data_IF_592185715988
#
_entry.id   IF_592185715988
#
_cell.length_a   1.000
_cell.length_b   1.000
_cell.length_c   1.000
_cell.angle_alpha   90.00
_cell.angle_beta   90.00
_cell.angle_gamma   90.00
#
_symmetry.space_group_name_H-M   'P 1'
#
loop_
_entity.id
_entity.type
_entity.pdbx_description
1 polymer ?
#
# COMPACT_ATOMS: atom_id res chain seq x y z
N UNK A 1 -28.13 4.40 -10.98
CA UNK A 1 -26.95 3.88 -11.83
C UNK A 1 -26.08 3.84 -11.14
N UNK A 2 -24.87 2.75 -11.22
CA UNK A 2 -23.92 2.39 -10.97
C UNK A 2 -23.07 2.95 -11.68
N UNK A 3 -22.30 4.67 -11.24
CA UNK A 3 -21.61 5.25 -12.33
C UNK A 3 -20.31 4.71 -12.28
N UNK A 4 -20.13 3.68 -12.80
CA UNK A 4 -18.84 3.02 -13.43
C UNK A 4 -18.33 4.03 -14.09
N UNK A 5 -17.15 4.30 -14.02
CA UNK A 5 -15.85 3.79 -13.40
C UNK A 5 -16.27 4.92 -11.80
N UNK A 6 -15.96 4.41 -10.75
CA UNK A 6 -15.98 4.47 -9.31
C UNK A 6 -14.15 5.36 -9.19
N UNK A 7 -13.35 5.22 -9.24
CA UNK A 7 -12.20 5.49 -10.12
C UNK A 7 -11.88 5.85 -11.33
N UNK A 8 -11.86 7.04 -11.82
CA UNK A 8 -11.39 7.52 -13.09
C UNK A 8 -10.20 8.20 -13.48
N UNK A 9 -9.40 7.97 -12.32
CA UNK A 9 -7.70 8.46 -12.69
C UNK A 9 -7.53 9.65 -12.84
N UNK A 10 -8.62 10.78 -12.14
CA UNK A 10 -8.24 11.84 -12.10
C UNK A 10 -7.56 12.68 -10.49
N UNK A 11 -6.93 13.52 -10.84
CA UNK A 11 -6.17 13.93 -9.29
C UNK A 11 -7.32 14.80 -8.51
N UNK A 12 -8.69 15.16 -8.94
CA UNK A 12 -9.38 15.48 -8.14
C UNK A 12 -10.29 14.28 -7.06
N UNK A 13 -10.39 14.70 -5.49
CA UNK A 13 -11.23 13.74 -4.80
C UNK A 13 -12.37 13.94 -4.77
N UNK A 14 -12.80 12.89 -4.71
CA UNK A 14 -14.39 13.07 -4.47
C UNK A 14 -15.01 11.58 -3.75
N UNK A 15 -16.30 11.85 -3.27
CA UNK A 15 -16.47 10.78 -2.59
C UNK A 15 -17.42 9.42 -3.63
N UNK A 16 -16.74 9.21 -4.78
CA UNK A 16 -17.68 7.84 -5.28
C UNK A 16 -17.56 7.05 -5.15
N UNK A 17 -16.50 6.61 -3.98
CA UNK A 17 -16.94 5.39 -3.25
C UNK A 17 -17.81 4.63 -2.31
N UNK A 18 -18.96 5.68 -1.61
CA UNK A 18 -20.26 5.48 -1.63
C UNK A 18 -20.88 5.16 -2.25
N UNK A 19 -21.04 5.33 -3.47
CA UNK A 19 -21.72 4.83 -4.64
C UNK A 19 -20.96 3.25 -5.04
N UNK A 20 -20.46 2.86 -4.68
CA UNK A 20 -20.14 1.18 -4.72
C UNK A 20 -21.40 0.27 -4.52
N UNK A 21 -21.62 -0.65 -5.58
CA UNK A 21 -22.39 -1.24 -5.15
C UNK A 21 -22.44 -2.23 -3.90
N UNK A 22 -23.21 -3.02 -3.35
CA UNK A 22 -23.31 -4.02 -2.26
C UNK A 22 -22.18 -5.19 -2.93
N UNK A 23 -21.19 -5.81 -2.21
CA UNK A 23 -20.49 -6.69 -2.41
C UNK A 23 -21.08 -7.84 -2.54
N UNK A 24 -19.99 -8.58 -3.77
CA UNK A 24 -20.61 -9.55 -4.02
C UNK A 24 -20.60 -10.52 -2.69
N UNK A 25 -22.29 -11.69 -3.08
CA UNK A 25 -22.82 -12.44 -1.71
C UNK A 25 -21.13 -13.10 -0.88
N UNK A 26 -20.35 -13.83 -1.56
CA UNK A 26 -19.26 -14.53 -1.31
C UNK A 26 -17.82 -13.45 -0.43
N UNK A 27 -18.42 -12.28 -0.76
CA UNK A 27 -17.46 -10.61 -0.35
C UNK A 27 -18.47 -10.33 0.32
N UNK A 28 -19.05 -10.25 1.18
CA UNK A 28 -20.22 -9.62 1.91
C UNK A 28 -19.67 -9.60 3.63
N UNK A 29 -19.60 -8.49 4.38
CA UNK A 29 -18.29 -8.13 5.34
C UNK A 29 -18.81 -8.01 6.33
N UNK A 30 -19.32 -7.75 7.94
CA UNK A 30 -20.27 -7.39 8.91
C UNK A 30 -19.74 -7.28 9.76
N UNK A 31 -18.52 -6.97 10.28
CA UNK A 31 -17.25 -6.25 10.99
C UNK A 31 -18.07 -5.15 11.86
N UNK A 32 -18.18 -4.96 13.03
CA UNK A 32 -18.77 -4.27 14.09
C UNK A 32 -17.86 -4.05 15.55
N UNK A 33 -18.34 -3.10 15.94
CA UNK A 33 -18.90 -1.68 16.07
C UNK A 33 -18.45 -1.40 14.61
N UNK A 34 -18.71 -0.26 13.82
CA UNK A 34 -18.12 0.33 12.93
C UNK A 34 -17.49 1.33 13.21
N UNK A 35 -16.31 1.53 12.42
CA UNK A 35 -15.46 2.95 12.69
C UNK A 35 -15.20 3.72 11.50
N UNK A 36 -15.61 5.06 11.92
CA UNK A 36 -15.62 6.25 11.03
C UNK A 36 -14.42 5.96 10.04
N UNK A 37 -14.62 6.72 8.58
CA UNK A 37 -13.10 6.55 7.82
C UNK A 37 -12.56 8.04 8.25
N UNK A 38 -11.04 7.06 8.76
CA UNK A 38 -9.73 8.42 9.37
C UNK A 38 -10.47 9.75 8.39
N UNK A 39 -10.10 10.83 8.46
CA UNK A 39 -9.51 11.69 7.91
C UNK A 39 -8.21 11.59 7.04
N UNK A 40 -8.10 12.32 6.73
CA UNK A 40 -6.79 12.85 5.42
C UNK A 40 -5.46 12.87 6.20
N UNK A 41 -5.83 13.79 7.38
CA UNK A 41 -4.84 14.83 8.50
C UNK A 41 -4.64 13.38 9.61
N UNK A 42 -5.44 12.42 9.70
CA UNK A 42 -5.34 11.81 11.19
C UNK A 42 -3.78 10.93 11.22
N UNK A 43 -3.12 10.66 10.19
CA UNK A 43 -1.66 9.54 10.12
C UNK A 43 -0.86 10.37 10.22
N UNK A 44 -0.39 11.41 10.86
CA UNK A 44 1.16 12.57 10.21
C UNK A 44 2.09 11.87 9.88
N UNK A 45 2.54 10.31 10.26
CA UNK A 45 2.73 9.25 9.39
C UNK A 45 3.31 9.18 8.41
N UNK A 46 1.96 8.88 7.74
CA UNK A 46 1.33 8.81 6.20
C UNK A 46 1.18 9.77 5.69
N UNK A 47 1.34 10.97 6.03
CA UNK A 47 1.15 12.21 5.05
C UNK A 47 2.67 12.88 5.17
N UNK A 48 3.59 12.42 4.43
CA UNK A 48 4.44 12.53 3.95
C UNK A 48 4.75 13.16 2.20
N UNK A 49 5.16 14.30 2.43
CA UNK A 49 5.69 15.15 0.80
C UNK A 49 5.91 14.18 -0.02
N UNK A 50 6.42 13.29 0.24
CA UNK A 50 7.01 12.56 -0.92
C UNK A 50 5.87 11.47 -1.65
N UNK A 51 4.48 11.24 -0.24
CA UNK A 51 3.98 10.18 -1.04
C UNK A 51 2.16 11.02 -1.54
N UNK A 52 2.25 12.64 -0.86
CA UNK A 52 1.53 13.70 -1.53
C UNK A 52 1.42 13.39 -2.76
N UNK A 53 2.72 14.01 -3.02
CA UNK A 53 3.70 13.84 -4.83
C UNK A 53 3.20 13.02 -5.44
N UNK A 54 3.99 11.53 -5.18
CA UNK A 54 3.22 10.45 -5.70
C UNK A 54 1.90 10.08 -5.82
N UNK A 55 0.69 10.35 -5.35
CA UNK A 55 -1.00 10.79 -5.94
C UNK A 55 -0.72 11.25 -6.69
N UNK A 56 -0.43 12.94 -6.68
CA UNK A 56 -0.41 14.22 -7.71
C UNK A 56 -0.18 13.64 -8.69
N UNK A 57 1.14 13.07 -9.37
CA UNK A 57 1.82 13.19 -10.32
C UNK A 57 1.64 11.75 -11.10
N UNK A 58 0.81 10.43 -10.44
CA UNK A 58 0.38 9.05 -10.75
C UNK A 58 -0.47 9.57 -12.19
N UNK A 59 -0.11 9.24 -13.31
CA UNK A 59 -1.07 9.50 -14.34
C UNK A 59 -1.31 7.90 -14.89
N UNK A 60 -2.85 7.45 -14.54
CA UNK A 60 -3.56 6.61 -14.74
C UNK A 60 -3.77 6.13 -16.64
N UNK A 61 -4.05 4.88 -16.91
CA UNK A 61 -3.94 4.51 -17.77
C UNK A 61 -5.65 4.02 -18.10
N UNK A 62 -6.66 3.74 -19.44
CA UNK A 62 -7.73 3.37 -19.16
C UNK A 62 -7.46 1.96 -18.96
N UNK A 63 -6.76 1.12 -18.67
CA UNK A 63 -6.56 -0.07 -18.23
C UNK A 63 -6.47 -0.24 -16.58
N UNK A 64 -5.28 0.89 -16.10
CA UNK A 64 -5.53 0.97 -14.29
C UNK A 64 -6.74 1.15 -14.35
N UNK A 65 -7.29 2.32 -14.91
CA UNK A 65 -8.51 2.88 -14.33
C UNK A 65 -9.68 1.68 -14.59
N UNK A 66 -9.54 0.75 -15.10
CA UNK A 66 -10.64 -0.58 -15.16
C UNK A 66 -10.26 -1.67 -14.39
N UNK A 67 -9.28 -2.24 -14.01
CA UNK A 67 -8.71 -2.69 -13.39
C UNK A 67 -9.28 -2.67 -11.71
N UNK A 68 -8.83 -1.32 -11.34
CA UNK A 68 -8.78 -0.93 -10.03
C UNK A 68 -10.40 -0.85 -9.65
N UNK A 69 -10.76 -0.67 -10.70
CA UNK A 69 -12.63 -0.39 -10.02
C UNK A 69 -13.30 -2.05 -10.00
N UNK A 70 -12.71 -2.78 -11.36
CA UNK A 70 -12.75 -4.33 -10.80
C UNK A 70 -12.08 -4.75 -9.51
N UNK A 71 -11.24 -4.48 -9.03
CA UNK A 71 -11.12 -4.79 -7.84
C UNK A 71 -11.71 -4.29 -6.52
N UNK A 72 -11.85 -3.24 -6.80
CA UNK A 72 -13.08 -2.32 -5.85
C UNK A 72 -14.69 -3.32 -5.91
N UNK A 73 -15.22 -3.38 -6.92
CA UNK A 73 -16.04 -3.73 -7.08
C UNK A 73 -16.05 -5.27 -6.93
N UNK A 74 -15.37 -5.98 -6.96
CA UNK A 74 -14.63 -7.65 -6.66
C UNK A 74 -14.92 -7.69 -4.94
N UNK A 75 -14.27 -7.20 -4.81
CA UNK A 75 -14.03 -6.75 -3.13
C UNK A 75 -12.29 -7.50 -2.97
N UNK A 76 -11.99 -7.36 -4.34
CA UNK A 76 -10.47 -8.52 -4.35
C UNK A 76 -9.01 -7.68 -4.31
N UNK A 77 -7.92 -8.40 -3.94
CA UNK A 77 -6.57 -7.53 -4.29
C UNK A 77 -6.49 -7.64 -5.30
N UNK A 78 -5.60 -6.20 -5.75
CA UNK A 78 -4.98 -5.82 -6.65
C UNK A 78 -3.82 -5.90 -6.83
N UNK A 79 -3.29 -7.17 -7.83
CA UNK A 79 -1.73 -7.69 -7.99
C UNK A 79 -1.40 -6.58 -9.12
N UNK A 80 -0.55 -5.97 -8.82
CA UNK A 80 0.11 -4.34 -9.77
C UNK A 80 2.09 -4.86 -10.32
N UNK A 81 1.90 -5.59 -11.14
CA UNK A 81 3.72 -5.77 -11.62
C UNK A 81 3.95 -5.14 -12.43
N UNK A 82 5.12 -5.33 -12.77
CA UNK A 82 5.54 -4.28 -13.77
C UNK A 82 7.25 -4.01 -13.54
N UNK A 83 8.41 -3.46 -14.88
CA UNK A 83 9.75 -3.13 -14.69
C UNK A 83 9.46 -2.02 -13.11
N UNK A 84 10.82 -1.77 -12.60
CA UNK A 84 11.23 -0.60 -11.60
C UNK A 84 10.51 0.74 -12.71
N UNK A 85 10.54 1.56 -11.32
CA UNK A 85 10.13 2.60 -12.29
C UNK A 85 8.67 3.45 -12.14
N UNK A 86 8.00 2.30 -13.08
CA UNK A 86 6.40 2.22 -13.71
C UNK A 86 5.55 2.48 -12.82
N UNK A 87 5.73 3.39 -11.85
CA UNK A 87 4.92 3.63 -10.65
C UNK A 87 3.79 2.91 -9.75
N UNK A 88 4.27 1.71 -9.83
CA UNK A 88 3.13 0.08 -9.03
C UNK A 88 2.78 0.82 -7.91
N UNK A 89 3.48 1.50 -6.51
CA UNK A 89 3.68 1.75 -5.50
C UNK A 89 2.56 2.97 -5.69
N UNK A 90 2.70 4.17 -6.44
CA UNK A 90 2.05 5.27 -6.76
C UNK A 90 0.66 5.46 -6.96
N UNK A 91 0.10 3.77 -7.64
CA UNK A 91 -0.97 3.78 -7.86
C UNK A 91 -1.85 3.82 -6.35
N UNK A 92 -1.73 3.19 -5.59
CA UNK A 92 -2.13 3.01 -4.08
C UNK A 92 -2.64 4.55 -3.44
N UNK A 93 -0.92 5.26 -3.63
CA UNK A 93 -1.57 6.71 -2.92
C UNK A 93 -2.68 7.67 -4.33
N UNK A 94 -2.57 7.26 -5.55
CA UNK A 94 -3.51 8.03 -6.59
C UNK A 94 -4.44 7.48 -5.94
N UNK A 95 -5.13 6.35 -6.06
CA UNK A 95 -6.56 5.58 -5.73
C UNK A 95 -7.10 6.04 -4.93
N UNK A 96 -6.13 6.30 -3.51
CA UNK A 96 -6.48 6.65 -2.24
C UNK A 96 -6.84 8.19 -1.56
N UNK A 97 -5.80 8.85 -2.64
CA UNK A 97 -6.52 10.34 -2.55
C UNK A 97 -7.46 10.55 -3.60
N UNK A 98 -8.03 10.13 -4.33
CA UNK A 98 -9.24 10.38 -5.51
C UNK A 98 -10.04 10.02 -4.84
N UNK A 99 -10.65 8.93 -4.21
CA UNK A 99 -11.62 8.20 -3.36
C UNK A 99 -11.28 8.59 -1.92
N UNK A 100 -11.10 9.35 -1.64
CA UNK A 100 -10.76 9.84 -0.14
C UNK A 100 -10.73 8.53 0.74
N UNK A 101 -9.78 7.69 0.80
CA UNK A 101 -9.70 6.69 1.55
C UNK A 101 -8.95 6.59 2.96
N UNK A 102 -8.65 8.23 3.44
CA UNK A 102 -7.65 8.34 3.98
C UNK A 102 -5.89 7.72 3.85
N UNK A 103 -5.51 7.77 5.07
CA UNK A 103 -4.12 7.57 4.45
C UNK A 103 -3.56 6.08 4.18
N UNK A 104 -2.85 5.74 3.33
CA UNK A 104 -2.41 4.70 3.10
C UNK A 104 -1.39 3.76 3.66
N UNK A 105 -1.97 2.80 4.45
CA UNK A 105 -1.29 1.75 5.05
C UNK A 105 -0.32 1.04 4.27
N UNK A 106 1.26 1.06 4.46
CA UNK A 106 2.15 1.11 3.65
C UNK A 106 2.71 -0.51 4.50
N UNK A 107 2.92 -1.61 3.86
CA UNK A 107 3.82 -2.69 4.94
C UNK A 107 4.85 -3.25 3.30
N UNK A 108 6.07 -3.08 3.81
CA UNK A 108 7.20 -3.43 3.26
C UNK A 108 7.73 -4.38 3.40
N UNK A 109 7.84 -5.49 2.28
CA UNK A 109 7.96 -6.99 2.38
C UNK A 109 9.55 -7.10 2.34
N UNK A 110 9.75 -8.21 2.96
CA UNK A 110 11.33 -8.42 3.33
C UNK A 110 11.42 -10.22 3.37
N UNK A 111 12.56 -10.54 3.06
CA UNK A 111 12.50 -12.17 3.03
C UNK A 111 12.50 -12.83 4.78
N UNK A 112 12.34 -12.15 5.57
CA UNK A 112 12.10 -12.37 7.19
C UNK A 112 10.21 -11.60 7.71
N UNK A 113 9.40 -11.25 6.29
CA UNK A 113 8.27 -11.16 6.84
C UNK A 113 7.21 -11.88 6.68
N UNK A 114 6.42 -11.70 8.07
CA UNK A 114 5.56 -12.72 8.37
C UNK A 114 4.06 -12.52 8.25
N UNK A 115 3.67 -13.61 8.52
CA UNK A 115 1.26 -12.98 8.36
C UNK A 115 1.56 -11.68 9.56
N UNK A 116 2.43 -12.20 10.94
CA UNK A 116 1.93 -11.93 12.49
C UNK A 116 2.62 -10.31 11.97
N UNK A 117 3.49 -10.28 11.72
CA UNK A 117 4.00 -8.75 11.41
C UNK A 117 3.02 -7.65 10.97
N UNK A 118 2.25 -8.24 10.06
CA UNK A 118 1.57 -7.65 9.19
C UNK A 118 -0.32 -7.40 9.85
N UNK A 119 -0.13 -8.28 10.80
CA UNK A 119 -1.36 -8.56 12.10
C UNK A 119 -1.52 -7.47 12.48
N UNK A 120 -0.53 -7.63 13.76
CA UNK A 120 -0.10 -7.15 14.97
C UNK A 120 1.17 -7.56 15.68
N UNK A 121 1.59 -6.73 16.59
CA UNK A 121 2.88 -6.64 17.55
C UNK A 121 2.49 -6.92 18.66
N UNK A 122 2.79 -7.93 19.73
CA UNK A 122 2.60 -7.95 21.18
C UNK A 122 4.42 -8.11 21.71
N UNK A 123 4.09 -6.83 23.03
CA UNK A 123 5.54 -6.96 23.44
C UNK A 123 5.02 -7.68 25.24
N UNK A 124 5.80 -8.92 25.49
CA UNK A 124 5.49 -9.78 26.19
C UNK A 124 6.43 -9.18 27.71
N UNK A 125 7.74 -8.41 27.23
CA UNK A 125 8.79 -7.80 27.90
C UNK A 125 8.35 -6.58 28.54
N UNK A 126 7.61 -5.68 27.91
CA UNK A 126 7.06 -4.55 28.64
C UNK A 126 5.54 -5.30 29.73
N UNK A 127 5.10 -6.14 29.37
CA UNK A 127 3.89 -6.95 30.03
C UNK A 127 4.64 -7.27 31.17
N UNK A 128 5.56 -8.14 31.36
CA UNK A 128 6.21 -8.83 32.36
C UNK A 128 6.72 -7.58 33.50
N UNK A 129 7.12 -6.42 32.83
CA UNK A 129 7.96 -5.36 33.75
C UNK A 129 6.80 -4.65 34.39
N UNK A 130 5.52 -4.30 33.41
CA UNK A 130 4.15 -3.51 33.91
C UNK A 130 3.98 -4.16 35.24
N UNK A 131 4.11 -5.51 35.31
CA UNK A 131 3.50 -6.53 36.02
C UNK A 131 4.68 -6.49 37.39
N UNK A 132 5.27 -6.56 37.08
CA UNK A 132 6.34 -6.27 38.67
C UNK A 132 6.46 -5.29 39.03
N UNK A 133 5.90 -4.06 38.52
CA UNK A 133 6.01 -2.78 38.76
C UNK A 133 4.50 -2.14 39.57
N UNK A 134 3.45 -2.92 39.03
CA UNK A 134 2.16 -2.85 39.80
C UNK A 134 1.77 -3.42 40.93
N UNK A 135 2.68 -2.80 41.96
CA UNK A 135 2.82 -2.95 43.27
C UNK A 135 2.21 -2.30 43.73
N UNK A 136 1.43 -1.06 43.34
CA UNK A 136 0.98 0.08 43.66
C UNK A 136 -0.65 0.24 42.85
N UNK A 137 -1.44 -0.17 43.67
CA UNK A 137 -2.98 0.01 42.76
C UNK A 137 -3.03 1.60 41.76
N UNK A 138 -3.48 1.14 40.67
CA UNK A 138 -3.82 2.56 40.23
C UNK A 138 -5.11 2.92 40.15
N UNK A 139 -5.36 4.24 41.38
CA UNK A 139 -6.46 4.95 41.13
C UNK A 139 -7.50 4.87 40.33
N UNK A 140 -8.70 4.34 40.10
CA UNK A 140 -9.24 4.76 38.83
C UNK A 140 -10.01 4.20 37.88
N UNK A 141 -8.93 2.70 37.74
CA UNK A 141 -9.83 1.56 36.56
C UNK A 141 -10.88 1.08 37.19
N UNK A 142 -12.29 1.42 37.11
CA UNK A 142 -13.24 0.94 37.11
C UNK A 142 -13.88 0.67 36.25
N UNK A 143 -13.86 -0.79 36.04
CA UNK A 143 -14.27 -2.06 35.14
C UNK A 143 -13.96 -2.74 33.66
N UNK A 144 -12.91 -2.65 33.67
CA UNK A 144 -11.69 -2.95 32.33
C UNK A 144 -10.49 -3.88 32.79
N UNK A 145 -11.15 -5.39 32.48
CA UNK A 145 -10.49 -6.05 32.52
C UNK A 145 -9.30 -6.03 32.78
N UNK A 146 -8.69 -6.29 33.91
CA UNK A 146 -7.15 -6.50 34.76
C UNK A 146 -6.51 -7.41 33.62
N UNK A 147 -5.88 -7.57 32.61
CA UNK A 147 -5.48 -8.36 31.78
C UNK A 147 -4.01 -7.55 31.32
N UNK A 148 -4.41 -5.72 31.21
CA UNK A 148 -3.38 -5.10 30.98
C UNK A 148 -2.66 -5.50 29.40
N UNK A 149 -3.22 -6.37 29.16
CA UNK A 149 -2.63 -7.19 27.64
C UNK A 149 -2.55 -6.15 26.29
N UNK A 150 -3.48 -5.35 26.42
CA UNK A 150 -4.38 -4.62 25.09
C UNK A 150 -2.89 -3.71 25.09
N UNK A 151 -2.44 -2.72 26.36
CA UNK A 151 -1.21 -1.76 26.19
C UNK A 151 -0.15 -1.78 25.76
N UNK A 152 0.15 -3.47 25.37
CA UNK A 152 1.33 -3.88 24.87
C UNK A 152 1.15 -4.50 23.49
N UNK A 153 -0.31 -4.47 22.88
CA UNK A 153 -0.59 -4.66 21.61
C UNK A 153 -0.57 -3.36 20.30
N UNK A 154 0.07 -3.37 19.11
CA UNK A 154 -0.13 -2.96 18.53
C UNK A 154 -0.40 -3.56 17.31
N UNK A 155 -1.52 -2.82 16.72
CA UNK A 155 -1.85 -3.35 15.44
C UNK A 155 -0.78 -2.77 14.11
N UNK A 156 -0.75 -3.94 13.38
CA UNK A 156 0.44 -4.14 12.35
C UNK A 156 -0.75 -3.49 10.82
N UNK A 157 -0.44 -3.49 9.84
CA UNK A 157 -0.96 -2.17 8.33
C UNK A 157 -2.07 -3.18 8.22
N UNK A 158 -1.97 -4.11 7.66
CA UNK A 158 -2.84 -5.58 7.23
C UNK A 158 -3.96 -5.54 8.30
N UNK A 159 -3.66 -5.76 10.19
CA UNK A 159 -4.52 -5.84 10.54
C UNK A 159 -5.48 -4.10 11.41
N UNK A 160 -4.99 -3.18 11.07
CA UNK A 160 -5.62 -1.89 11.36
C UNK A 160 -6.34 -1.86 9.69
N UNK A 161 -6.14 -2.40 8.76
CA UNK A 161 -6.49 -2.42 7.38
C UNK A 161 -8.11 -2.85 7.42
N UNK A 162 -7.82 -4.53 8.05
CA UNK A 162 -9.22 -5.82 8.43
C UNK A 162 -10.03 -4.90 9.28
N UNK A 163 -9.67 -4.04 10.28
CA UNK A 163 -10.84 -2.78 11.13
C UNK A 163 -12.43 -2.53 10.28
N UNK A 164 -13.69 -2.62 11.55
CA UNK A 164 -15.05 -2.34 10.89
C UNK A 164 -14.63 -0.83 10.33
N UNK A 165 -14.28 -0.56 9.52
CA UNK A 165 -14.53 0.91 8.88
C UNK A 165 -15.42 0.55 7.84
N UNK A 166 -16.25 2.04 7.99
CA UNK A 166 -17.46 2.19 7.48
C UNK A 166 -16.92 2.43 5.60
N UNK A 167 -16.01 2.90 5.14
CA UNK A 167 -15.25 3.40 4.25
C UNK A 167 -13.95 2.01 4.05
N UNK A 168 -13.71 1.72 3.12
CA UNK A 168 -12.18 0.90 3.11
C UNK A 168 -11.48 1.54 2.96
N UNK A 169 -10.40 1.02 3.95
CA UNK A 169 -9.02 1.73 3.68
C UNK A 169 -7.94 1.33 2.72
N UNK A 170 -6.94 1.79 2.09
CA UNK A 170 -6.06 1.89 1.73
C UNK A 170 -4.80 0.98 1.94
N UNK A 171 -4.45 -0.09 1.36
CA UNK A 171 -3.30 -1.14 2.16
C UNK A 171 -2.24 -0.92 1.00
N UNK A 172 -1.26 -0.69 1.14
CA UNK A 172 -0.28 -1.22 -0.08
C UNK A 172 1.03 -1.93 0.02
N UNK A 173 0.80 -3.38 0.12
CA UNK A 173 1.59 -4.21 0.21
C UNK A 173 2.88 -4.31 -0.81
N UNK A 174 3.95 -3.99 -0.15
CA UNK A 174 5.32 -3.52 -1.21
C UNK A 174 5.64 -4.85 -1.60
N UNK A 175 6.26 -5.11 -2.45
CA UNK A 175 7.42 -5.53 -3.15
C UNK A 175 7.06 -7.22 -2.53
N UNK A 176 6.05 -8.03 -2.82
CA UNK A 176 5.10 -9.24 -2.14
C UNK A 176 6.04 -10.27 -2.69
N UNK A 177 6.90 -10.54 -4.57
CA UNK A 177 7.99 -10.91 -4.14
C UNK A 177 9.21 -11.66 -3.65
N UNK A 178 9.22 -10.64 -2.42
CA UNK A 178 10.72 -11.02 -1.49
C UNK A 178 9.97 -11.77 -0.58
N UNK A 179 9.20 -12.44 -0.07
CA UNK A 179 8.91 -12.87 0.85
C UNK A 179 9.25 -14.25 0.39
N UNK A 180 8.91 -15.40 1.62
CA UNK A 180 9.12 -16.43 1.86
C UNK A 180 7.70 -16.99 0.96
N UNK A 181 7.42 -18.31 0.84
CA UNK A 181 7.22 -19.22 0.27
C UNK A 181 5.50 -19.22 0.63
N UNK A 182 5.40 -18.97 2.48
CA UNK A 182 3.86 -19.17 3.00
C UNK A 182 3.07 -18.24 2.88
N UNK A 183 4.06 -16.55 3.23
CA UNK A 183 3.65 -15.64 2.66
C UNK A 183 2.10 -15.19 2.38
N UNK A 184 2.42 -15.76 0.80
CA UNK A 184 1.14 -14.89 -0.14
C UNK A 184 -0.12 -15.55 -0.14
N UNK A 185 0.12 -17.00 0.05
CA UNK A 185 -1.09 -17.82 0.76
C UNK A 185 -1.63 -17.69 1.85
N UNK A 186 -1.20 -17.68 3.32
CA UNK A 186 -1.29 -17.19 4.54
C UNK A 186 -2.04 -15.95 4.28
N UNK A 187 -1.54 -14.18 3.66
CA UNK A 187 -2.38 -13.21 3.25
C UNK A 187 -3.70 -13.52 2.45
N UNK A 188 -3.52 -14.09 1.40
CA UNK A 188 -5.07 -14.39 0.79
C UNK A 188 -6.02 -15.18 1.71
N UNK A 189 -5.37 -15.94 2.82
CA UNK A 189 -6.54 -16.86 3.04
C UNK A 189 -7.15 -15.47 4.19
N UNK A 190 -6.29 -14.79 5.27
CA UNK A 190 -7.26 -13.74 5.86
C UNK A 190 -7.69 -12.73 4.92
N UNK A 191 -7.70 -12.40 3.61
CA UNK A 191 -7.80 -11.39 3.11
C UNK A 191 -9.25 -11.78 2.64
N UNK A 192 -9.65 -13.31 2.46
CA UNK A 192 -10.74 -14.14 1.68
C UNK A 192 -11.97 -14.20 3.20
N UNK A 193 -11.31 -14.42 4.41
CA UNK A 193 -12.01 -14.61 5.17
C UNK A 193 -12.52 -13.00 6.20
N UNK A 194 -11.79 -12.19 5.58
CA UNK A 194 -11.21 -10.51 6.29
C UNK A 194 -12.09 -10.55 7.56
N UNK A 195 -11.23 -11.32 8.38
CA UNK A 195 -10.91 -11.06 9.43
C UNK A 195 -9.53 -11.80 10.64
N UNK A 196 -9.29 -11.94 11.19
CA UNK A 196 -8.24 -12.71 12.34
C UNK A 196 -8.71 -12.70 13.82
N UNK A 197 -7.69 -13.49 14.72
CA UNK A 197 -8.12 -13.68 15.94
C UNK A 197 -6.68 -12.77 16.30
N UNK A 198 -6.66 -12.25 17.70
CA UNK A 198 -5.30 -12.07 18.25
C UNK A 198 -5.44 -13.10 19.75
N UNK A 199 -4.75 -14.13 19.77
CA UNK A 199 -5.17 -14.87 20.84
C UNK A 199 -5.07 -14.90 22.24
N UNK A 200 -3.69 -13.47 22.25
CA UNK A 200 -3.85 -12.85 23.98
C UNK A 200 -5.01 -12.12 24.22
N UNK A 201 -5.89 -11.67 23.47
CA UNK A 201 -7.05 -10.63 23.81
C UNK A 201 -8.20 -12.09 23.77
N UNK A 202 -8.38 -12.88 22.70
CA UNK A 202 -9.64 -14.46 23.18
C UNK A 202 -9.07 -14.87 24.11
N UNK A 203 -7.89 -15.03 24.96
CA UNK A 203 -7.88 -15.72 26.34
C UNK A 203 -8.26 -14.72 27.23
N UNK A 204 -7.71 -13.78 27.28
CA UNK A 204 -8.17 -12.22 28.58
C UNK A 204 -9.53 -12.44 28.29
N UNK A 205 -10.90 -12.38 27.38
CA UNK A 205 -11.60 -12.38 26.96
C UNK A 205 -12.52 -13.27 27.85
N UNK A 206 -11.49 -14.81 27.67
CA UNK A 206 -12.63 -15.82 28.42
C UNK A 206 -12.68 -15.70 29.82
N UNK A 207 -12.02 -14.84 30.62
CA UNK A 207 -12.27 -14.24 32.23
C UNK A 207 -13.05 -13.34 32.33
N UNK A 208 -13.08 -12.48 31.16
CA UNK A 208 -13.86 -11.04 31.51
C UNK A 208 -14.44 -10.97 29.90
N UNK A 209 -15.32 -11.92 29.48
CA UNK A 209 -16.24 -11.66 28.31
C UNK A 209 -16.56 -10.42 27.89
N UNK A 210 -17.32 -9.50 29.06
CA UNK A 210 -17.85 -8.22 28.39
C UNK A 210 -16.80 -7.42 28.58
N UNK A 211 -15.79 -7.05 28.73
CA UNK A 211 -14.48 -6.70 28.79
C UNK A 211 -14.31 -5.94 26.99
N UNK A 212 -14.48 -5.42 25.83
CA UNK A 212 -13.96 -4.98 24.91
C UNK A 212 -12.14 -4.68 25.54
N UNK A 213 -11.24 -5.09 24.55
CA UNK A 213 -9.73 -4.56 24.77
C UNK A 213 -9.40 -3.12 23.76
N UNK A 214 -8.68 -2.24 24.15
CA UNK A 214 -8.08 -1.09 23.36
C UNK A 214 -6.95 -1.29 22.97
N UNK A 215 -6.74 -1.45 21.57
CA UNK A 215 -5.43 -1.42 20.82
C UNK A 215 -5.45 -0.58 20.65
N UNK A 216 -3.69 -0.24 20.42
CA UNK A 216 -3.21 1.00 19.38
C UNK A 216 -3.11 0.01 17.98
N UNK A 217 -3.87 1.43 17.19
CA UNK A 217 -3.88 0.94 15.57
C UNK A 217 -2.64 1.60 14.61
N UNK A 218 -2.39 0.63 13.90
CA UNK A 218 -1.06 1.28 13.00
C UNK A 218 -1.18 2.87 12.62
N UNK A 219 0.67 3.37 12.79
CA UNK A 219 0.44 4.82 12.57
C UNK A 219 0.03 5.81 12.92
N UNK A 220 -0.96 5.44 14.10
CA UNK A 220 -1.26 6.68 15.24
C UNK A 220 -0.99 6.01 16.24
N UNK A 221 -1.53 7.20 17.25
CA UNK A 221 -1.91 6.59 19.14
C UNK A 221 -3.74 6.30 19.00
N UNK A 222 -3.72 6.27 18.00
CA UNK A 222 -5.49 6.10 18.47
C UNK A 222 -5.44 4.72 18.96
N UNK A 223 -6.46 4.53 19.63
CA UNK A 223 -6.94 3.23 20.50
C UNK A 223 -8.14 3.25 19.68
N UNK A 224 -8.43 1.67 19.41
CA UNK A 224 -9.24 0.92 19.01
C UNK A 224 -10.04 -0.05 19.18
N UNK A 225 -11.46 -0.55 19.63
CA UNK A 225 -12.09 -1.43 20.69
C UNK A 225 -12.23 -2.75 19.33
N UNK A 226 -11.60 -3.86 20.30
CA UNK A 226 -11.50 -5.20 19.64
C UNK A 226 -12.24 -5.87 20.71
N UNK A 227 -13.50 -6.58 20.18
CA UNK A 227 -14.38 -7.43 21.22
C UNK A 227 -13.87 -8.84 20.85
N UNK A 228 -13.67 -9.32 22.33
CA UNK A 228 -13.08 -10.89 22.23
C UNK A 228 -12.05 -11.51 21.53
N UNK A 229 -10.83 -10.44 21.45
CA UNK A 229 -10.04 -11.01 20.43
C UNK A 229 -9.77 -11.05 19.09
N UNK A 230 -11.50 -10.78 18.35
CA UNK A 230 -11.70 -10.88 17.56
C UNK A 230 -11.67 -9.13 16.29
N UNK A 231 -11.23 -9.53 15.08
CA UNK A 231 -11.37 -8.12 14.45
C UNK A 231 -11.81 -9.01 13.00
N UNK A 232 -12.93 -7.87 12.23
CA UNK A 232 -13.35 -8.27 11.01
C UNK A 232 -13.60 -6.98 10.76
N UNK A 233 -13.47 -6.93 9.56
CA UNK A 233 -13.69 -5.80 8.40
C UNK A 233 -15.02 -5.53 7.69
N UNK A 234 -15.63 -4.37 7.71
CA UNK A 234 -16.85 -4.11 7.12
C UNK A 234 -16.71 -3.74 5.89
N UNK A 235 -16.28 -2.82 5.78
CA UNK A 235 -15.93 -2.57 4.26
C UNK A 235 -14.16 -3.05 4.09
N UNK A 236 -14.34 -4.17 3.07
CA UNK A 236 -12.93 -4.88 2.56
C UNK A 236 -12.22 -3.77 2.26
N UNK A 237 -10.70 -3.60 2.20
CA UNK A 237 -9.90 -2.56 2.13
C UNK A 237 -9.55 -3.11 0.79
N UNK A 238 -9.04 -1.54 0.55
CA UNK A 238 -8.25 -1.71 -1.17
C UNK A 238 -6.99 -2.13 -0.87
N UNK A 239 -7.16 -3.07 -1.05
CA UNK A 239 -5.37 -3.79 -0.98
C UNK A 239 -4.65 -3.82 -2.78
N UNK A 240 -3.35 -3.41 -2.59
CA UNK A 240 -2.60 -2.95 -3.66
C UNK A 240 -1.41 -3.96 -3.33
N UNK A 241 -1.12 -4.98 -3.83
CA UNK A 241 -0.10 -6.21 -3.98
C UNK A 241 1.35 -5.58 -5.06
N UNK A 242 1.75 -5.21 -4.61
CA UNK A 242 3.51 -4.91 -5.90
C UNK A 242 4.59 -6.03 -5.81
N UNK A 243 4.12 -5.94 -7.02
CA UNK A 243 5.87 -7.29 -7.56
C UNK A 243 6.24 -6.75 -8.78
N UNK A 244 7.99 -6.70 -8.65
CA UNK A 244 9.04 -6.14 -9.73
C UNK A 244 9.06 -7.88 -11.04
N UNK A 245 8.47 -8.62 -10.31
CA UNK A 245 8.54 -10.00 -10.79
C UNK A 245 9.89 -10.93 -11.29
N UNK A 246 10.67 -10.68 -9.68
CA UNK A 246 11.26 -11.35 -9.34
C UNK A 246 11.37 -13.18 -9.09
N UNK A 247 10.26 -13.45 -8.78
CA UNK A 247 9.32 -14.90 -8.65
C UNK A 247 8.40 -14.65 -9.22
N UNK A 248 8.09 -16.10 -9.28
CA UNK A 248 6.46 -16.42 -10.10
C UNK A 248 5.54 -16.81 -8.88
N UNK A 249 4.35 -16.04 -8.53
CA UNK A 249 3.59 -16.44 -7.79
C UNK A 249 2.49 -18.09 -8.34
N UNK A 250 2.02 -18.53 -7.91
CA UNK A 250 1.72 -19.50 -7.72
C UNK A 250 -0.33 -19.94 -8.39
N UNK A 251 -0.37 -20.38 -9.55
CA UNK A 251 -1.80 -20.24 -10.35
C UNK A 251 -3.21 -19.59 -9.29
N UNK A 252 -2.78 -20.60 -7.73
CA UNK A 252 -3.72 -20.24 -6.94
C UNK A 252 -3.97 -19.06 -6.46
N UNK A 253 -2.66 -18.00 -6.03
CA UNK A 253 -2.65 -16.71 -5.58
C UNK A 253 -3.35 -15.86 -6.98
N UNK A 254 -2.78 -16.25 -8.11
CA UNK A 254 -2.71 -15.35 -9.43
C UNK A 254 -4.69 -15.16 -9.10
N UNK A 255 -5.50 -16.42 -9.24
CA UNK A 255 -6.63 -16.60 -9.51
C UNK A 255 -7.73 -15.75 -8.50
N UNK A 256 -6.77 -15.39 -7.06
CA UNK A 256 -7.53 -14.90 -6.02
C UNK A 256 -7.34 -12.89 -6.41
N UNK A 257 -6.93 -13.09 -7.07
CA UNK A 257 -6.36 -11.09 -7.50
C UNK A 257 -6.76 -10.83 -8.60
N UNK A 258 -7.01 -9.47 -9.07
CA UNK A 258 -7.19 -9.20 -10.06
C UNK A 258 -5.54 -8.28 -10.59
N UNK A 259 -4.92 -8.84 -11.70
CA UNK A 259 -3.63 -8.70 -12.16
C UNK A 259 -4.02 -7.62 -13.06
N UNK A 260 -2.99 -6.30 -12.54
CA UNK A 260 -2.79 -5.32 -13.56
C UNK A 260 -1.11 -4.95 -14.02
N UNK A 261 -1.03 -5.29 -15.45
CA UNK A 261 0.25 -5.03 -15.69
C UNK A 261 0.73 -3.85 -16.13
N UNK A 262 1.66 -3.04 -15.48
CA UNK A 262 2.17 -1.73 -15.99
C UNK A 262 3.38 -2.40 -16.48
N UNK A 263 3.02 -1.30 -17.37
CA UNK A 263 3.92 -1.35 -18.96
C UNK A 263 5.17 -0.20 -18.85
N UNK A 264 6.02 -0.19 -19.40
CA UNK A 264 6.63 1.05 -19.92
C UNK A 264 6.09 2.15 -20.62
N UNK A 265 6.03 3.12 -20.04
CA UNK A 265 5.33 4.87 -20.58
C UNK A 265 5.74 4.45 -22.21
N UNK A 266 4.79 4.88 -23.08
CA UNK A 266 5.15 5.04 -24.58
C UNK A 266 5.61 6.63 -24.73
N UNK A 267 6.10 7.63 -25.82
CA UNK A 267 6.48 8.73 -25.56
C UNK A 267 5.56 9.66 -25.09
N UNK A 268 4.08 9.50 -25.29
CA UNK A 268 2.63 10.23 -25.45
C UNK A 268 3.08 10.15 -23.38
N UNK A 269 2.89 9.14 -23.15
CA UNK A 269 2.28 8.78 -21.44
C UNK A 269 3.54 9.38 -20.64
N UNK A 270 5.04 9.21 -21.28
CA UNK A 270 6.22 9.54 -20.76
C UNK A 270 6.14 10.96 -20.81
N UNK A 271 5.56 11.98 -21.70
CA UNK A 271 5.24 13.41 -21.64
C UNK A 271 4.38 13.68 -20.44
N UNK A 272 3.12 13.10 -20.33
CA UNK A 272 2.41 13.54 -19.50
C UNK A 272 3.24 13.40 -17.87
N UNK A 273 3.86 12.14 -18.15
CA UNK A 273 4.73 11.85 -16.67
C UNK A 273 5.51 12.74 -16.23
N UNK A 274 6.63 12.94 -17.27
CA UNK A 274 7.47 14.39 -17.15
C UNK A 274 6.70 15.84 -16.56
N UNK A 275 5.57 16.34 -17.44
CA UNK A 275 5.01 17.52 -17.02
C UNK A 275 4.17 17.34 -15.89
N UNK A 276 3.72 15.97 -15.25
CA UNK A 276 3.37 16.01 -13.60
C UNK A 276 4.10 16.58 -12.89
N UNK A 277 5.40 15.92 -13.12
CA UNK A 277 6.72 16.29 -11.81
C UNK A 277 7.36 16.97 -12.03
N UNK A 278 7.36 17.75 -13.40
CA UNK A 278 8.77 18.88 -13.31
C UNK A 278 7.75 20.25 -14.40
N UNK A 279 6.91 19.91 -14.63
CA UNK A 279 5.99 21.09 -15.67
C UNK A 279 6.42 20.80 -17.04
N UNK A 280 6.46 22.07 -18.32
CA UNK A 280 6.21 21.87 -19.34
C UNK A 280 7.77 21.55 -19.53
N UNK A 281 8.05 20.18 -20.44
CA UNK A 281 9.43 19.91 -20.57
C UNK A 281 9.81 21.66 -21.66
N UNK A 282 11.03 21.82 -21.10
CA UNK A 282 11.93 22.93 -21.61
C UNK A 282 12.63 21.71 -23.26
N UNK A 283 13.82 22.55 -23.39
CA UNK A 283 14.72 22.36 -24.60
C UNK A 283 15.68 21.40 -24.29
N UNK A 284 15.93 21.34 -23.04
CA UNK A 284 17.03 20.18 -22.11
C UNK A 284 16.69 18.99 -21.78
N UNK A 285 14.83 18.92 -21.50
CA UNK A 285 14.54 17.70 -21.30
C UNK A 285 14.32 16.93 -22.22
N UNK A 286 13.87 17.30 -23.45
CA UNK A 286 13.25 16.92 -24.74
C UNK A 286 14.48 16.15 -25.61
N UNK A 287 15.87 16.54 -25.62
CA UNK A 287 16.69 15.53 -25.74
C UNK A 287 16.78 14.16 -24.92
N UNK A 288 16.48 14.10 -23.45
CA UNK A 288 16.74 13.15 -22.77
C UNK A 288 15.54 12.63 -22.67
N UNK A 289 14.36 12.77 -23.02
CA UNK A 289 13.11 12.27 -23.19
C UNK A 289 13.35 11.01 -24.59
N UNK A 290 13.88 11.91 -25.43
CA UNK A 290 14.10 11.05 -26.76
C UNK A 290 14.99 9.88 -26.73
N UNK A 291 16.08 10.26 -25.81
CA UNK A 291 17.50 9.31 -25.68
C UNK A 291 17.10 7.95 -25.34
N UNK A 292 16.14 8.64 -23.66
CA UNK A 292 15.69 7.52 -22.94
C UNK A 292 14.43 6.50 -23.48
N UNK A 293 13.80 6.98 -24.48
CA UNK A 293 12.68 6.39 -25.31
C UNK A 293 13.41 5.22 -26.03
N UNK A 294 14.96 6.02 -26.71
CA UNK A 294 15.54 5.08 -27.89
C UNK A 294 16.31 3.75 -27.24
N UNK A 295 16.79 4.39 -26.16
CA UNK A 295 17.57 3.03 -25.23
C UNK A 295 16.23 1.63 -23.92
N UNK A 296 15.47 2.29 -23.92
CA UNK A 296 14.30 1.51 -23.39
C UNK A 296 13.56 0.43 -24.34
N UNK A 297 13.93 0.37 -25.37
CA UNK A 297 13.84 -0.45 -26.22
C UNK A 297 14.63 -1.88 -25.93
N UNK A 298 16.22 -1.40 -25.32
CA UNK A 298 16.75 -2.60 -25.31
C UNK A 298 17.76 -3.22 -23.59
N UNK A 299 17.24 -2.24 -22.81
CA UNK A 299 18.03 -2.63 -21.56
C UNK A 299 16.90 -2.11 -20.37
N UNK A 300 17.43 -1.96 -19.17
CA UNK A 300 16.65 -1.94 -17.57
C UNK A 300 17.13 -0.16 -17.53
N UNK A 301 16.05 0.59 -18.02
CA UNK A 301 15.82 2.34 -17.25
C UNK A 301 14.48 2.32 -17.04
N UNK A 302 14.74 3.04 -15.64
CA UNK A 302 13.68 2.93 -14.49
C UNK A 302 13.01 4.93 -15.05
N UNK A 303 12.01 4.87 -15.36
CA UNK A 303 10.92 6.34 -15.30
C UNK A 303 11.85 7.35 -14.14
N UNK A 304 11.99 7.07 -12.86
CA UNK A 304 12.45 7.80 -12.30
C UNK A 304 14.51 8.23 -12.17
N UNK A 305 15.24 7.46 -12.99
CA UNK A 305 16.41 7.63 -13.72
C UNK A 305 15.99 8.77 -14.43
N UNK A 306 15.18 8.57 -15.49
CA UNK A 306 14.87 9.88 -15.96
C UNK A 306 14.45 11.44 -15.44
N UNK A 307 13.58 11.32 -14.59
CA UNK A 307 13.23 12.47 -13.80
C UNK A 307 14.73 12.65 -13.26
N UNK A 308 14.99 12.21 -12.35
CA UNK A 308 16.05 12.41 -11.56
C UNK A 308 17.18 12.91 -12.55
N UNK A 309 17.49 12.94 -14.15
CA UNK A 309 18.62 13.58 -15.28
C UNK A 309 17.73 14.99 -15.54
N UNK A 310 16.46 14.83 -15.70
CA UNK A 310 16.38 16.15 -15.94
C UNK A 310 16.24 17.54 -15.43
N UNK A 311 16.19 17.12 -13.52
CA UNK A 311 16.09 17.53 -12.68
C UNK A 311 16.94 18.12 -11.99
N UNK A 312 18.18 17.43 -12.33
CA UNK A 312 19.61 17.85 -12.15
C UNK A 312 20.19 18.30 -13.28
N UNK A 313 20.02 18.10 -14.44
CA UNK A 313 20.52 19.18 -15.66
C UNK A 313 19.48 20.42 -15.87
N UNK A 314 18.62 20.85 -15.42
CA UNK A 314 17.27 21.65 -15.78
C UNK A 314 18.24 22.89 -14.16
N UNK A 315 18.29 22.56 -12.81
CA UNK A 315 19.15 22.98 -12.11
C UNK A 315 19.98 23.59 -11.97
N UNK A 316 20.81 22.60 -12.29
CA UNK A 316 22.65 22.62 -12.49
C UNK A 316 22.99 24.29 -13.76
N UNK A 317 23.20 25.04 -13.34
CA UNK A 317 23.50 25.96 -14.50
C UNK A 317 24.99 25.24 -14.93
N UNK A 318 24.84 24.52 -15.83
CA UNK A 318 25.95 23.52 -16.14
C UNK A 318 26.13 24.17 -17.67
N UNK A 319 27.26 23.86 -18.35
CA UNK A 319 27.54 23.90 -19.77
C UNK A 319 26.50 22.35 -20.40
N UNK A 320 27.05 22.54 -21.28
CA UNK A 320 25.96 21.27 -22.29
C UNK A 320 26.94 20.44 -22.46
N UNK A 321 28.04 19.96 -22.43
CA UNK A 321 29.27 19.13 -22.16
C UNK A 321 28.76 18.36 -20.54
N UNK A 322 28.82 18.94 -19.73
CA UNK A 322 29.02 18.81 -18.09
C UNK A 322 27.49 18.23 -18.36
N UNK A 323 26.21 18.58 -18.73
CA UNK A 323 25.10 17.99 -18.79
C UNK A 323 24.67 16.60 -19.22
N UNK A 324 25.33 16.28 -20.51
CA UNK A 324 25.45 14.83 -20.94
C UNK A 324 26.51 13.56 -20.09
N UNK A 325 27.61 14.42 -19.93
CA UNK A 325 28.01 13.43 -18.17
C UNK A 325 27.14 13.48 -17.26
N UNK A 326 26.70 14.21 -17.43
CA UNK A 326 25.99 13.77 -15.65
C UNK A 326 24.75 12.99 -16.23
N UNK A 327 24.22 13.30 -16.92
CA UNK A 327 22.99 12.74 -17.69
C UNK A 327 22.91 11.53 -17.84
N UNK A 328 24.46 10.71 -18.45
CA UNK A 328 24.91 9.61 -18.46
C UNK A 328 25.33 8.68 -17.27
N UNK A 329 25.54 9.14 -16.15
CA UNK A 329 25.75 9.19 -14.85
C UNK A 329 24.46 8.40 -14.61
N UNK A 330 23.71 9.16 -14.31
CA UNK A 330 22.41 9.36 -14.07
C UNK A 330 21.56 8.84 -14.47
N UNK A 331 21.60 8.12 -15.95
CA UNK A 331 20.79 7.06 -16.78
C UNK A 331 21.43 5.62 -17.23
N UNK A 332 22.24 5.03 -15.55
CA UNK A 332 23.18 4.30 -16.32
C UNK A 332 22.43 2.72 -17.09
N UNK A 333 23.08 2.73 -18.64
CA UNK A 333 22.45 1.69 -19.37
C UNK A 333 22.93 0.11 -18.85
N UNK A 334 21.87 -0.50 -17.86
CA UNK A 334 22.31 -1.48 -17.54
C UNK A 334 21.98 -2.64 -18.54
N UNK A 335 22.54 -3.12 -19.99
CA UNK A 335 22.34 -3.97 -20.24
C UNK A 335 22.32 -5.02 -19.70
N UNK A 336 21.03 -6.17 -20.10
CA UNK A 336 21.50 -7.49 -19.81
C UNK A 336 22.50 -8.19 -20.35
N UNK A 337 23.54 -8.20 -19.56
CA UNK A 337 24.41 -9.43 -19.90
C UNK A 337 23.72 -10.10 -21.20
N UNK A 338 23.95 -10.28 -22.57
CA UNK A 338 24.24 -11.55 -23.21
C UNK A 338 25.25 -12.47 -22.88
N UNK A 339 24.98 -13.53 -22.42
CA UNK A 339 25.73 -14.56 -21.88
C UNK A 339 26.63 -14.93 -23.27
N UNK A 340 28.16 -14.99 -22.83
CA UNK A 340 28.74 -15.37 -23.93
C UNK A 340 29.45 -16.48 -24.31
N UNK A 341 28.63 -17.29 -23.33
CA UNK A 341 29.18 -18.11 -23.23
C UNK A 341 28.15 -19.88 -23.59
N UNK A 342 27.43 -19.29 -24.86
CA UNK A 342 26.83 -20.50 -26.18
C UNK A 342 27.35 -21.00 -27.01
N UNK A 343 28.76 -21.35 -26.97
CA UNK A 343 29.08 -22.26 -28.10
C UNK A 343 28.78 -23.50 -27.95
#
# INVERSE_FOLDING_TARGET
MPLWPVYTGTTEPHDGIDQLPAPPPWRAFDGGPALPAPADGDDTAAVSPDRVHRAHTYRATPESVQLVNAALYLRRPLLVTGPPGTGKSSLAYAVARELRLGPVLRWNITSRSTLADGLYQYDPLSRLYAARGADRPRPGTDGYGDSGVEDHLRLGPLGTALLPYTRPRTLLIDEIDKSDLDLPNDLLNILEEGQYEIPELARAARHAPDAGAEVMAHGTDARVPVVRGRVRCRAFPFVVLTSNGEREFPPAFLRRCVTLRLRRPDETHLAEIVRAHLGEPDEHARPLIARFLSRAGSGELATDQLLNAIYLTGAAGLDETSRDELAERLMPYLSRAADPDAH
#
